data_IF_875089913241
#
_entry.id   IF_875089913241
#
_cell.length_a   1.000
_cell.length_b   1.000
_cell.length_c   1.000
_cell.angle_alpha   90.00
_cell.angle_beta   90.00
_cell.angle_gamma   90.00
#
_symmetry.space_group_name_H-M   'P 1'
#
loop_
_entity.id
_entity.type
_entity.pdbx_description
1 polymer ?
#
# COMPACT_ATOMS: atom_id res chain seq x y z
N UNK A 1 34.73 12.90 18.02
CA UNK A 1 33.76 14.00 17.59
C UNK A 1 33.56 14.51 16.16
N UNK A 2 32.78 14.88 15.48
CA UNK A 2 32.66 15.18 14.18
C UNK A 2 33.14 16.58 14.51
N UNK A 3 34.27 17.54 13.74
CA UNK A 3 34.73 18.47 12.70
C UNK A 3 34.15 19.78 12.48
N UNK A 4 33.60 20.54 12.69
CA UNK A 4 32.32 21.60 12.08
C UNK A 4 33.24 22.75 12.00
N UNK A 5 34.18 23.11 10.36
CA UNK A 5 34.22 24.63 10.45
C UNK A 5 33.23 25.37 9.91
N UNK A 6 34.00 26.29 10.65
CA UNK A 6 33.79 27.94 10.61
C UNK A 6 34.59 28.98 9.74
N UNK A 7 34.40 29.53 8.67
CA UNK A 7 34.87 30.81 8.22
C UNK A 7 35.24 32.22 8.72
N UNK A 8 35.46 32.87 8.54
CA UNK A 8 35.30 34.25 9.00
C UNK A 8 33.85 34.59 9.35
N UNK A 9 33.62 34.54 10.73
CA UNK A 9 32.09 35.01 10.92
C UNK A 9 32.46 36.59 10.81
N UNK A 10 31.42 37.49 10.81
CA UNK A 10 31.12 38.78 11.33
C UNK A 10 29.95 38.89 12.49
N UNK A 11 30.43 39.77 13.91
CA UNK A 11 29.82 39.32 14.80
C UNK A 11 29.17 40.42 14.86
N UNK A 12 27.61 40.91 14.79
CA UNK A 12 27.02 42.22 14.64
C UNK A 12 25.60 42.23 15.75
N UNK A 13 25.67 43.14 16.17
CA UNK A 13 24.29 43.28 16.41
C UNK A 13 23.30 42.77 15.78
N UNK A 14 21.99 41.62 15.95
CA UNK A 14 20.84 41.33 14.96
C UNK A 14 19.96 42.22 15.25
N UNK A 15 19.94 43.30 16.13
CA UNK A 15 18.86 43.96 15.68
C UNK A 15 19.18 45.79 15.39
N UNK A 16 20.40 45.94 15.08
CA UNK A 16 20.95 46.59 13.96
C UNK A 16 22.19 46.69 13.17
N UNK A 17 22.41 45.86 12.76
CA UNK A 17 23.59 45.28 11.96
C UNK A 17 24.21 46.04 11.36
N UNK A 18 24.34 48.11 11.49
CA UNK A 18 24.90 48.48 11.55
C UNK A 18 26.41 48.82 12.90
N UNK A 19 25.76 48.42 14.06
CA UNK A 19 26.36 48.19 15.04
C UNK A 19 27.25 46.57 15.21
N UNK A 20 28.57 46.65 15.21
CA UNK A 20 29.79 44.97 14.83
C UNK A 20 30.62 45.29 16.40
N UNK A 21 31.15 43.93 16.55
CA UNK A 21 31.29 43.89 17.69
C UNK A 21 33.28 44.37 17.52
N UNK A 22 33.13 45.43 17.32
CA UNK A 22 34.91 45.93 16.70
C UNK A 22 35.53 45.69 17.80
N UNK A 23 36.75 45.23 17.66
CA UNK A 23 37.83 44.60 18.93
C UNK A 23 37.36 44.11 20.05
N UNK A 24 36.57 43.12 20.50
CA UNK A 24 35.23 42.72 21.42
C UNK A 24 36.08 41.34 21.38
N UNK A 25 36.03 40.90 22.92
CA UNK A 25 35.75 39.13 23.10
C UNK A 25 34.45 39.04 22.70
N UNK A 26 34.66 37.11 22.00
CA UNK A 26 33.58 36.90 21.35
C UNK A 26 33.75 35.71 22.14
N UNK A 27 32.59 35.23 22.88
CA UNK A 27 32.22 33.88 23.72
C UNK A 27 31.51 32.89 23.03
N UNK A 28 32.14 32.05 22.63
CA UNK A 28 31.26 30.55 21.89
C UNK A 28 31.20 29.85 23.17
N UNK A 29 29.64 29.08 22.70
CA UNK A 29 29.10 28.16 23.31
C UNK A 29 28.46 27.19 22.22
N UNK A 30 28.20 25.61 23.50
CA UNK A 30 27.40 24.88 22.18
C UNK A 30 25.93 25.80 22.48
N UNK A 31 25.25 25.38 21.25
CA UNK A 31 23.95 26.47 21.16
C UNK A 31 22.77 25.81 22.16
N UNK A 32 23.20 24.54 23.16
CA UNK A 32 21.96 24.25 24.33
C UNK A 32 22.71 24.84 25.38
N UNK A 33 23.87 25.18 25.33
CA UNK A 33 24.02 26.08 26.64
C UNK A 33 23.59 28.23 26.32
N UNK A 34 22.23 27.34 26.07
CA UNK A 34 21.88 29.46 26.48
C UNK A 34 22.41 30.16 27.74
N UNK A 35 22.61 29.41 28.65
CA UNK A 35 22.87 29.90 29.91
C UNK A 35 24.10 30.96 29.73
N UNK A 36 24.97 30.35 28.71
CA UNK A 36 26.59 30.75 28.28
C UNK A 36 27.58 30.07 29.24
N UNK A 37 27.42 28.83 30.24
CA UNK A 37 28.03 29.02 31.50
C UNK A 37 29.53 28.52 31.00
N UNK A 38 29.58 27.54 29.96
CA UNK A 38 30.87 26.50 29.75
C UNK A 38 31.29 26.99 28.01
N UNK A 39 32.28 27.15 27.99
CA UNK A 39 33.09 27.87 26.72
C UNK A 39 33.20 26.46 26.29
N UNK A 40 32.62 26.31 24.61
CA UNK A 40 33.33 25.44 23.46
C UNK A 40 34.88 25.31 23.30
N UNK A 41 35.48 24.62 23.14
CA UNK A 41 36.71 24.05 22.67
C UNK A 41 36.61 24.04 21.43
N UNK A 42 37.42 25.06 21.04
CA UNK A 42 37.69 25.73 19.46
C UNK A 42 38.93 25.03 19.16
N UNK A 43 39.51 24.99 17.81
CA UNK A 43 40.75 24.70 17.08
C UNK A 43 40.59 25.70 16.06
N UNK A 44 42.14 25.75 15.93
CA UNK A 44 42.67 27.23 14.32
C UNK A 44 42.14 25.87 13.72
N UNK A 45 42.19 26.44 11.91
CA UNK A 45 42.41 25.40 10.88
C UNK A 45 43.04 24.69 10.62
N UNK A 46 44.78 24.62 11.29
CA UNK A 46 45.21 23.98 11.51
C UNK A 46 45.09 22.19 12.47
N UNK A 47 44.25 22.72 13.36
CA UNK A 47 44.08 21.35 14.62
C UNK A 47 44.80 22.47 15.95
N UNK A 48 45.15 23.04 16.08
CA UNK A 48 45.79 23.66 17.33
C UNK A 48 44.60 24.05 18.13
N UNK A 49 44.48 24.33 19.30
CA UNK A 49 43.69 24.61 20.80
C UNK A 49 43.88 26.17 20.06
N UNK A 50 42.31 26.42 20.04
CA UNK A 50 42.31 28.44 19.49
C UNK A 50 41.60 28.72 21.12
N UNK A 51 41.99 30.00 21.39
CA UNK A 51 41.21 30.56 22.58
C UNK A 51 39.93 30.50 22.64
N UNK A 52 39.13 30.47 23.54
CA UNK A 52 38.40 31.01 23.59
C UNK A 52 37.91 32.03 24.88
N UNK A 53 37.54 32.97 25.16
CA UNK A 53 36.44 33.89 24.27
C UNK A 53 37.71 33.99 23.17
N UNK A 54 36.95 34.60 21.61
CA UNK A 54 37.77 34.99 20.56
C UNK A 54 37.83 36.23 20.47
N UNK A 55 38.90 36.94 19.59
CA UNK A 55 39.14 38.42 19.91
C UNK A 55 38.52 38.76 18.26
N UNK A 56 37.74 39.81 18.18
CA UNK A 56 37.08 39.91 16.57
C UNK A 56 38.01 41.56 16.56
N UNK A 57 38.35 41.86 14.78
CA UNK A 57 39.14 42.99 14.49
C UNK A 57 38.10 43.80 14.44
N UNK A 58 38.73 45.42 13.83
CA UNK A 58 38.14 46.37 13.93
C UNK A 58 37.02 46.39 13.25
N UNK A 59 36.24 45.07 12.43
CA UNK A 59 35.40 45.15 11.49
C UNK A 59 34.64 44.27 12.00
N UNK A 60 34.79 43.48 13.04
CA UNK A 60 34.17 42.53 13.92
C UNK A 60 33.96 41.18 13.91
N UNK A 61 35.15 41.11 12.70
CA UNK A 61 35.16 39.38 12.07
C UNK A 61 35.97 38.66 13.68
N UNK A 62 35.97 37.55 13.04
CA UNK A 62 36.75 36.87 13.99
C UNK A 62 37.17 35.83 13.19
N UNK A 63 38.60 35.19 13.66
CA UNK A 63 39.03 34.04 12.54
C UNK A 63 38.14 32.64 12.33
N UNK A 64 38.53 32.28 11.69
CA UNK A 64 38.32 30.80 10.64
C UNK A 64 38.66 29.80 12.18
N UNK A 65 37.39 28.99 12.32
CA UNK A 65 37.84 27.81 13.74
C UNK A 65 37.14 26.33 13.28
N UNK A 66 37.63 25.58 14.10
CA UNK A 66 36.45 24.41 13.80
C UNK A 66 36.22 24.00 15.21
N UNK A 67 35.21 23.94 15.65
CA UNK A 67 34.24 23.52 16.65
C UNK A 67 33.91 22.17 16.52
N UNK A 68 32.88 21.36 17.38
CA UNK A 68 32.51 20.07 17.39
C UNK A 68 30.65 19.91 17.62
N UNK A 69 30.15 20.81 17.07
CA UNK A 69 28.82 21.36 16.72
C UNK A 69 28.35 22.07 15.05
N UNK A 70 27.77 21.32 14.68
CA UNK A 70 27.48 21.98 13.40
C UNK A 70 26.89 23.95 13.48
N UNK A 71 26.16 23.80 14.47
CA UNK A 71 25.90 25.47 15.02
C UNK A 71 26.98 25.57 16.56
N UNK A 72 27.35 27.22 16.40
CA UNK A 72 27.49 27.39 17.89
C UNK A 72 26.44 28.86 18.03
N UNK A 73 26.60 28.91 19.25
CA UNK A 73 26.01 30.81 20.43
C UNK A 73 27.01 31.11 19.99
N UNK A 74 27.03 32.63 19.79
CA UNK A 74 28.23 33.55 20.27
C UNK A 74 27.77 34.50 21.18
N UNK A 75 28.58 34.77 22.20
CA UNK A 75 27.97 35.70 22.92
C UNK A 75 29.16 37.16 23.20
N UNK A 76 28.68 38.32 23.15
CA UNK A 76 29.75 39.47 23.15
C UNK A 76 29.25 40.93 23.95
N UNK A 77 29.17 41.05 25.20
CA UNK A 77 28.70 41.94 26.21
C UNK A 77 26.69 41.54 25.83
N UNK A 78 25.82 42.38 25.45
CA UNK A 78 24.60 41.92 25.04
C UNK A 78 24.10 41.72 24.45
N UNK A 79 25.02 41.42 23.07
CA UNK A 79 24.60 40.69 21.90
C UNK A 79 24.93 39.05 21.93
N UNK A 80 23.88 38.41 21.33
CA UNK A 80 24.00 37.29 20.92
C UNK A 80 23.30 36.79 19.47
N UNK A 81 23.96 35.84 19.02
CA UNK A 81 23.54 35.27 18.01
C UNK A 81 24.06 33.63 17.13
N UNK A 82 23.56 32.92 16.47
CA UNK A 82 24.09 32.15 16.08
C UNK A 82 24.99 31.97 14.84
N UNK A 83 26.34 31.13 15.01
CA UNK A 83 27.11 30.68 13.63
C UNK A 83 26.97 29.49 13.18
N UNK A 84 26.38 28.81 11.82
CA UNK A 84 26.38 27.60 11.50
C UNK A 84 27.34 27.57 10.68
N UNK A 85 28.30 26.30 10.54
CA UNK A 85 29.49 25.40 9.90
C UNK A 85 28.99 25.57 8.26
N UNK A 86 29.71 25.81 7.50
CA UNK A 86 29.25 25.79 6.16
C UNK A 86 28.73 23.85 5.79
N UNK A 87 29.80 23.32 6.65
CA UNK A 87 29.52 21.58 6.86
C UNK A 87 28.80 20.75 7.12
N UNK A 88 28.42 21.46 8.34
CA UNK A 88 26.83 21.18 9.06
C UNK A 88 26.24 21.34 8.15
N UNK A 89 25.47 22.80 7.52
CA UNK A 89 24.36 23.18 6.53
C UNK A 89 24.49 21.80 5.25
N UNK A 90 25.77 21.65 5.02
CA UNK A 90 26.01 20.33 3.88
C UNK A 90 25.20 18.85 4.38
N UNK A 91 25.78 18.93 5.59
CA UNK A 91 25.77 17.71 6.22
C UNK A 91 23.78 17.39 6.43
N UNK A 92 23.27 18.70 6.77
CA UNK A 92 21.56 18.69 6.87
C UNK A 92 21.04 18.91 5.40
N UNK A 93 21.59 19.14 4.60
CA UNK A 93 21.09 19.02 3.29
C UNK A 93 21.04 17.98 2.46
N UNK A 94 22.29 17.24 2.73
CA UNK A 94 22.30 15.93 1.90
C UNK A 94 21.72 14.60 3.22
N UNK A 95 21.56 14.87 4.30
CA UNK A 95 20.28 14.02 5.18
C UNK A 95 18.78 14.46 4.13
N UNK A 96 18.57 16.04 4.42
CA UNK A 96 17.36 16.09 3.96
C UNK A 96 16.86 15.55 2.27
N UNK A 97 18.15 15.57 1.72
CA UNK A 97 18.13 14.44 0.20
C UNK A 97 17.94 13.22 0.63
N UNK A 98 18.56 12.62 0.97
CA UNK A 98 18.48 11.39 1.16
C UNK A 98 16.97 10.72 1.73
N UNK A 99 16.78 11.34 3.20
CA UNK A 99 15.28 11.48 3.44
C UNK A 99 14.09 11.56 2.76
N UNK A 100 14.32 12.56 1.52
CA UNK A 100 13.36 13.00 0.15
C UNK A 100 13.33 11.82 -0.69
N UNK A 101 14.74 10.78 -0.72
CA UNK A 101 14.82 9.62 -1.82
C UNK A 101 14.37 8.56 -1.26
N UNK A 102 14.39 8.72 -0.19
CA UNK A 102 13.40 7.66 0.70
C UNK A 102 12.13 7.41 0.60
N UNK A 103 11.31 8.65 1.03
CA UNK A 103 10.01 8.98 0.99
C UNK A 103 9.20 8.33 -0.50
N UNK A 104 10.50 9.00 -1.73
CA UNK A 104 10.15 8.87 -3.10
C UNK A 104 9.73 7.40 -3.52
N UNK A 105 11.04 6.50 -3.04
CA UNK A 105 10.92 5.02 -3.00
C UNK A 105 9.63 4.41 -2.36
N UNK A 106 9.34 5.02 -1.04
CA UNK A 106 8.66 4.65 0.02
C UNK A 106 7.36 4.72 -1.37
N UNK A 107 6.72 5.99 -1.99
CA UNK A 107 5.55 5.97 -2.30
C UNK A 107 5.81 5.21 -3.29
N UNK A 108 6.60 4.89 -4.82
CA UNK A 108 6.90 4.49 -5.59
C UNK A 108 6.23 3.05 -5.53
N UNK A 109 6.61 2.08 -4.14
CA UNK A 109 6.88 0.99 -4.07
C UNK A 109 4.98 0.77 -3.59
N UNK A 110 4.93 1.44 -2.72
CA UNK A 110 3.06 1.54 -2.05
C UNK A 110 2.04 1.64 -3.26
N UNK A 111 2.83 2.73 -4.23
CA UNK A 111 2.32 2.65 -5.63
C UNK A 111 1.93 1.31 -6.75
N UNK A 112 2.77 0.78 -6.67
CA UNK A 112 3.15 -0.30 -7.35
C UNK A 112 2.13 -1.93 -6.55
N UNK A 113 1.68 -1.40 -6.25
CA UNK A 113 1.39 -2.29 -4.88
C UNK A 113 0.04 -2.40 -4.55
N UNK A 114 -0.77 -1.35 -5.76
CA UNK A 114 -1.67 -0.58 -6.10
C UNK A 114 -2.80 -2.22 -6.94
N UNK A 115 -3.96 -2.47 -6.76
CA UNK A 115 -4.96 -3.16 -7.36
C UNK A 115 -5.64 -2.26 -8.20
N UNK A 116 -5.13 -2.58 -9.33
CA UNK A 116 -5.60 -1.80 -10.69
C UNK A 116 -6.90 -2.52 -11.79
N UNK A 117 -7.02 -3.29 -11.07
CA UNK A 117 -8.47 -4.68 -11.75
C UNK A 117 -8.76 -5.74 -10.95
N UNK A 118 -9.91 -6.00 -10.76
CA UNK A 118 -9.99 -7.07 -10.16
C UNK A 118 -11.29 -8.14 -11.03
N UNK A 119 -10.94 -9.39 -11.45
CA UNK A 119 -11.68 -10.18 -12.51
C UNK A 119 -12.10 -11.74 -12.39
N UNK A 120 -12.85 -12.02 -12.23
CA UNK A 120 -13.06 -13.65 -12.08
C UNK A 120 -13.03 -14.21 -13.27
N UNK A 121 -11.99 -15.15 -13.29
CA UNK A 121 -11.40 -16.03 -14.86
C UNK A 121 -12.68 -16.79 -15.12
N UNK A 122 -11.80 -17.54 -16.24
CA UNK A 122 -13.11 -18.78 -16.62
C UNK A 122 -12.88 -19.89 -15.64
N UNK A 123 -12.14 -20.08 -14.45
CA UNK A 123 -12.00 -20.80 -13.82
C UNK A 123 -12.83 -20.92 -12.35
N UNK A 124 -13.77 -19.35 -12.63
CA UNK A 124 -14.24 -19.36 -11.10
C UNK A 124 -13.40 -18.26 -10.19
N UNK A 125 -11.88 -17.88 -10.16
CA UNK A 125 -10.90 -17.48 -9.70
C UNK A 125 -10.95 -15.89 -9.64
N UNK A 126 -10.82 -15.27 -8.39
CA UNK A 126 -10.79 -13.99 -8.53
C UNK A 126 -9.26 -13.61 -8.50
N UNK A 127 -8.97 -12.79 -9.72
CA UNK A 127 -7.44 -12.30 -10.32
C UNK A 127 -7.74 -10.95 -9.53
N UNK A 128 -6.78 -10.82 -8.86
CA UNK A 128 -6.27 -9.21 -9.13
C UNK A 128 -4.87 -8.79 -9.69
N UNK A 129 -5.08 -7.70 -10.62
CA UNK A 129 -3.96 -6.80 -11.11
C UNK A 129 -2.81 -6.24 -10.70
N UNK A 130 -1.69 -5.58 -10.36
CA UNK A 130 -1.39 -5.16 -9.51
C UNK A 130 -1.33 -3.57 -10.36
N UNK A 131 -0.62 -2.66 -10.11
CA UNK A 131 0.01 -1.55 -11.10
C UNK A 131 0.99 -1.52 -11.54
N UNK A 132 1.80 -2.27 -10.62
CA UNK A 132 2.95 -2.89 -11.46
C UNK A 132 2.92 -4.53 -12.66
N UNK A 133 1.47 -4.57 -12.74
CA UNK A 133 1.20 -5.77 -13.89
C UNK A 133 1.33 -6.80 -13.82
N UNK A 134 1.58 -6.98 -12.28
CA UNK A 134 1.50 -8.72 -11.35
C UNK A 134 0.17 -9.29 -11.58
N UNK A 135 -0.05 -10.21 -10.81
CA UNK A 135 -1.45 -11.37 -10.72
C UNK A 135 -1.32 -11.61 -9.55
N UNK A 136 -2.53 -11.56 -8.83
CA UNK A 136 -2.42 -12.18 -7.30
C UNK A 136 -4.07 -12.78 -7.80
N UNK A 137 -3.89 -14.30 -7.10
CA UNK A 137 -4.96 -15.00 -7.31
C UNK A 137 -5.33 -15.29 -6.00
N UNK A 138 -6.85 -14.35 -5.72
CA UNK A 138 -7.06 -14.11 -4.22
C UNK A 138 -7.64 -15.12 -3.59
N UNK A 139 -8.34 -16.72 -4.76
CA UNK A 139 -8.98 -17.78 -4.39
C UNK A 139 -10.16 -17.72 -5.51
N UNK A 140 -11.11 -18.92 -5.23
CA UNK A 140 -12.41 -19.62 -5.75
C UNK A 140 -13.48 -18.76 -5.25
N UNK A 141 -14.26 -17.83 -6.41
CA UNK A 141 -15.57 -17.18 -5.77
C UNK A 141 -16.94 -18.03 -5.65
N UNK A 142 -17.22 -17.50 -4.52
CA UNK A 142 -18.78 -18.53 -4.48
C UNK A 142 -19.84 -17.06 -4.79
N UNK A 143 -20.35 -17.24 -5.87
CA UNK A 143 -22.21 -17.02 -5.42
C UNK A 143 -23.28 -17.47 -4.39
N UNK A 144 -24.43 -16.50 -4.36
CA UNK A 144 -25.19 -17.19 -3.41
C UNK A 144 -25.83 -18.17 -4.33
N UNK A 145 -26.34 -19.38 -3.68
CA UNK A 145 -27.14 -20.63 -4.35
C UNK A 145 -28.46 -20.07 -4.80
N UNK A 146 -28.68 -20.32 -5.94
CA UNK A 146 -30.04 -19.66 -6.75
C UNK A 146 -30.91 -20.42 -6.32
N UNK A 147 -32.22 -19.44 -6.62
CA UNK A 147 -33.96 -20.14 -6.27
C UNK A 147 -34.02 -21.56 -6.79
N UNK A 148 -34.76 -22.19 -5.33
CA UNK A 148 -35.11 -23.69 -5.89
C UNK A 148 -36.25 -23.37 -7.16
N UNK A 149 -35.82 -24.04 -7.94
CA UNK A 149 -36.79 -24.20 -9.18
C UNK A 149 -38.67 -24.44 -8.72
N UNK A 150 -39.39 -24.24 -9.68
CA UNK A 150 -40.23 -24.48 -9.45
C UNK A 150 -40.65 -25.91 -9.48
N UNK A 151 -42.03 -26.22 -9.00
CA UNK A 151 -42.53 -27.62 -9.12
C UNK A 151 -42.82 -28.15 -10.78
N UNK A 152 -42.33 -29.20 -11.20
CA UNK A 152 -42.87 -29.61 -12.56
C UNK A 152 -43.85 -29.94 -12.62
N UNK A 153 -44.62 -30.15 -13.70
CA UNK A 153 -46.28 -30.46 -13.80
C UNK A 153 -46.41 -31.38 -13.70
N UNK A 154 -47.53 -32.47 -13.27
CA UNK A 154 -47.73 -33.58 -13.37
C UNK A 154 -48.24 -33.72 -14.24
N UNK A 155 -47.51 -35.01 -14.56
CA UNK A 155 -47.63 -35.65 -15.81
C UNK A 155 -48.72 -36.54 -16.06
N UNK A 156 -49.33 -36.58 -17.82
CA UNK A 156 -50.17 -36.74 -18.11
C UNK A 156 -50.65 -37.72 -17.87
N UNK A 157 -51.84 -38.40 -17.15
CA UNK A 157 -52.58 -39.49 -16.83
C UNK A 157 -51.73 -40.64 -17.67
N UNK A 158 -51.82 -42.16 -17.15
CA UNK A 158 -51.24 -42.85 -17.59
C UNK A 158 -52.69 -43.50 -18.67
N UNK A 159 -52.64 -44.08 -19.71
CA UNK A 159 -53.57 -44.59 -20.55
C UNK A 159 -54.65 -45.81 -19.77
N UNK A 160 -55.82 -45.46 -19.66
CA UNK A 160 -56.53 -46.80 -18.59
C UNK A 160 -56.11 -48.43 -19.61
N UNK A 161 -55.39 -49.52 -18.37
CA UNK A 161 -55.66 -50.48 -19.09
C UNK A 161 -56.84 -51.42 -19.52
N UNK A 162 -56.12 -51.95 -20.30
CA UNK A 162 -57.03 -52.58 -21.81
C UNK A 162 -57.48 -53.82 -20.84
N UNK A 163 -58.72 -53.77 -19.85
CA UNK A 163 -59.50 -55.02 -19.09
C UNK A 163 -60.12 -56.19 -19.30
N UNK A 164 -60.13 -55.99 -20.63
CA UNK A 164 -61.07 -57.19 -21.26
C UNK A 164 -60.38 -58.21 -22.41
N UNK A 165 -59.10 -58.37 -22.45
CA UNK A 165 -58.32 -59.07 -23.52
C UNK A 165 -58.43 -60.62 -22.96
N UNK A 166 -58.85 -61.51 -23.29
CA UNK A 166 -58.51 -63.07 -22.95
C UNK A 166 -57.72 -64.06 -23.85
N UNK A 167 -57.26 -64.87 -23.54
CA UNK A 167 -56.80 -65.49 -24.47
C UNK A 167 -57.90 -66.59 -24.59
N UNK A 168 -58.17 -67.28 -25.98
CA UNK A 168 -58.45 -68.68 -26.30
C UNK A 168 -57.74 -69.80 -25.76
N UNK A 169 -58.11 -70.97 -25.81
CA UNK A 169 -57.25 -72.62 -25.59
C UNK A 169 -56.21 -72.33 -26.56
N UNK A 170 -56.19 -71.78 -27.99
CA UNK A 170 -55.04 -72.24 -28.24
C UNK A 170 -53.89 -70.49 -27.85
N UNK A 171 -54.45 -69.52 -27.29
CA UNK A 171 -53.68 -68.58 -27.13
C UNK A 171 -53.24 -67.31 -28.18
N UNK A 172 -54.72 -67.10 -28.94
CA UNK A 172 -55.02 -66.09 -29.77
C UNK A 172 -56.12 -64.83 -28.96
N UNK A 173 -55.29 -64.20 -28.48
CA UNK A 173 -56.07 -62.50 -28.09
C UNK A 173 -57.49 -62.25 -28.31
N UNK A 174 -58.09 -62.36 -27.81
CA UNK A 174 -60.26 -61.99 -28.00
C UNK A 174 -60.50 -60.86 -26.61
N UNK A 175 -61.43 -60.04 -27.67
CA UNK A 175 -62.02 -59.20 -26.89
C UNK A 175 -63.11 -59.50 -26.24
N UNK A 176 -63.39 -59.09 -24.65
CA UNK A 176 -64.38 -60.31 -23.98
C UNK A 176 -65.50 -58.78 -23.56
N UNK A 177 -66.52 -58.30 -24.79
CA UNK A 177 -67.33 -57.45 -25.13
C UNK A 177 -69.12 -57.72 -23.80
N UNK A 178 -68.69 -57.91 -22.49
CA UNK A 178 -69.59 -58.81 -21.87
C UNK A 178 -70.74 -59.61 -22.09
N UNK A 179 -71.78 -59.89 -21.05
CA UNK A 179 -72.39 -61.33 -21.03
C UNK A 179 -73.05 -61.56 -22.00
N UNK A 180 -73.07 -61.84 -23.85
CA UNK A 180 -73.59 -62.80 -24.74
C UNK A 180 -73.13 -61.94 -25.89
N UNK A 181 -71.71 -60.93 -26.30
CA UNK A 181 -71.58 -61.56 -28.26
C UNK A 181 -70.08 -60.88 -27.87
N UNK A 182 -69.68 -62.51 -28.17
CA UNK A 182 -67.96 -62.70 -28.39
C UNK A 182 -67.92 -61.79 -29.78
N UNK A 183 -67.33 -60.82 -30.06
CA UNK A 183 -66.73 -60.31 -31.58
C UNK A 183 -65.52 -60.63 -31.65
N UNK A 184 -65.56 -61.87 -32.37
CA UNK A 184 -64.51 -62.40 -32.67
C UNK A 184 -63.41 -61.54 -33.97
N UNK A 185 -62.50 -60.97 -33.56
CA UNK A 185 -61.87 -60.22 -34.89
C UNK A 185 -61.94 -61.47 -35.98
N UNK A 186 -62.36 -61.37 -37.20
CA UNK A 186 -62.75 -62.31 -38.29
C UNK A 186 -60.97 -62.52 -38.28
N UNK A 187 -61.16 -64.32 -38.37
CA UNK A 187 -59.92 -64.71 -39.13
C UNK A 187 -60.03 -64.64 -40.80
N UNK A 188 -59.12 -63.89 -41.40
CA UNK A 188 -58.73 -63.77 -42.77
C UNK A 188 -58.66 -64.79 -43.56
N UNK A 189 -59.00 -65.85 -43.22
CA UNK A 189 -59.41 -67.11 -44.20
C UNK A 189 -60.42 -67.96 -44.43
N UNK A 190 -62.13 -67.43 -43.51
CA UNK A 190 -62.61 -67.61 -45.18
C UNK A 190 -63.58 -68.83 -44.84
N UNK A 191 -63.39 -69.90 -44.06
CA UNK A 191 -63.93 -71.28 -43.73
C UNK A 191 -64.92 -71.02 -42.73
N UNK A 192 -66.39 -71.41 -42.65
CA UNK A 192 -67.20 -71.21 -41.47
C UNK A 192 -67.08 -72.48 -40.69
N UNK A 193 -66.62 -72.52 -39.04
CA UNK A 193 -67.20 -73.29 -38.55
C UNK A 193 -68.54 -73.34 -38.27
N UNK A 194 -69.31 -74.47 -38.63
CA UNK A 194 -70.77 -75.16 -38.02
C UNK A 194 -70.85 -75.57 -36.52
N UNK A 195 -71.61 -75.10 -35.91
CA UNK A 195 -71.64 -75.47 -34.03
C UNK A 195 -72.23 -76.88 -34.14
#
# INVERSE_FOLDING_TARGET
MTDYPYDMDLVVDPLNPANVVANGLVSIYDPADTAGTTLLALKDPSGNPLPNPVQSNAHGFIPPRIATTPQTLWKSGTFVGFFNSYKGLRDEAVGARSAAEAAAGDASAAAAERVTTATVDGSGRLILTKANAETVDAGAVMGPQGLKGDKGDTGAPGAAGISNMALDDDGTPYFVAGSNAVQILADTDGAPYYV
#
